data_IF_010854574523
#
_entry.id   IF_010854574523
#
_cell.length_a   1.000
_cell.length_b   1.000
_cell.length_c   1.000
_cell.angle_alpha   90.00
_cell.angle_beta   90.00
_cell.angle_gamma   90.00
#
_symmetry.space_group_name_H-M   'P 1'
#
loop_
_entity.id
_entity.type
_entity.pdbx_description
1 polymer ?
#
# COMPACT_ATOMS: atom_id res chain seq x y z
N UNK A 1 4.12 1.19 30.79
CA UNK A 1 5.42 1.19 30.50
C UNK A 1 6.11 -0.37 30.67
N UNK A 2 5.93 -1.07 30.18
CA UNK A 2 6.12 -2.81 30.69
C UNK A 2 7.78 -2.94 29.40
N UNK A 3 8.32 -1.96 29.19
CA UNK A 3 9.31 -2.20 27.75
C UNK A 3 10.96 -2.03 28.33
N UNK A 4 10.72 -1.07 29.58
CA UNK A 4 12.20 -1.29 30.65
C UNK A 4 12.68 -2.13 31.33
N UNK A 5 13.15 -2.94 30.12
CA UNK A 5 14.15 -4.61 30.88
C UNK A 5 14.18 -5.79 29.26
N UNK A 6 13.26 -5.41 28.56
CA UNK A 6 13.62 -6.49 27.95
C UNK A 6 14.93 -6.61 26.88
N UNK A 7 16.03 -7.18 27.13
CA UNK A 7 16.87 -7.14 26.01
C UNK A 7 16.81 -7.25 24.76
N UNK A 8 17.78 -7.26 23.95
CA UNK A 8 17.53 -7.18 22.14
C UNK A 8 17.70 -8.98 21.51
N UNK A 9 16.59 -8.78 20.95
CA UNK A 9 15.92 -10.28 20.85
C UNK A 9 17.05 -10.29 19.16
N UNK A 10 17.75 -11.50 18.55
CA UNK A 10 18.72 -11.77 17.45
C UNK A 10 18.75 -13.06 16.89
N UNK A 11 19.07 -13.14 15.95
CA UNK A 11 19.57 -14.77 15.22
C UNK A 11 19.81 -15.45 16.26
N UNK A 12 19.51 -16.78 16.60
CA UNK A 12 19.87 -17.94 17.48
C UNK A 12 19.99 -17.52 18.49
N UNK A 13 18.82 -16.71 19.17
CA UNK A 13 18.10 -16.90 20.53
C UNK A 13 17.22 -17.56 20.67
N UNK A 14 16.46 -18.14 21.50
CA UNK A 14 15.35 -18.98 21.86
C UNK A 14 15.12 -18.81 23.09
N UNK A 15 13.75 -18.75 23.61
CA UNK A 15 13.15 -19.34 24.25
C UNK A 15 11.65 -18.17 24.84
N UNK A 16 10.35 -17.94 25.44
CA UNK A 16 9.45 -17.23 25.83
C UNK A 16 9.29 -16.11 24.85
N UNK A 17 10.55 -15.05 24.90
CA UNK A 17 10.60 -13.45 24.55
C UNK A 17 11.17 -13.73 23.30
N UNK A 18 11.19 -14.38 22.23
CA UNK A 18 11.19 -15.01 21.13
C UNK A 18 10.02 -15.37 20.35
N UNK A 19 9.26 -16.20 21.31
CA UNK A 19 8.16 -16.81 20.47
C UNK A 19 6.74 -15.74 20.94
N UNK A 20 7.05 -14.74 22.00
CA UNK A 20 6.32 -13.25 22.00
C UNK A 20 6.24 -12.62 20.83
N UNK A 21 7.71 -12.83 20.48
CA UNK A 21 7.88 -11.54 19.23
C UNK A 21 7.44 -12.25 18.33
N UNK A 22 7.64 -13.71 17.69
CA UNK A 22 7.23 -13.96 16.49
C UNK A 22 5.94 -13.92 16.84
N UNK A 23 4.81 -14.15 17.75
CA UNK A 23 3.36 -13.94 18.01
C UNK A 23 3.05 -12.39 17.77
N UNK A 24 3.53 -12.05 17.96
CA UNK A 24 3.10 -10.19 17.90
C UNK A 24 3.68 -10.04 16.29
N UNK A 25 4.63 -10.57 15.32
CA UNK A 25 4.74 -10.49 14.23
C UNK A 25 4.24 -11.29 13.10
N UNK A 26 3.82 -12.55 13.66
CA UNK A 26 2.33 -12.95 13.19
C UNK A 26 1.19 -12.34 12.98
N UNK A 27 0.20 -11.91 14.50
CA UNK A 27 -0.73 -11.13 14.33
C UNK A 27 -0.48 -10.12 13.46
N UNK A 28 0.56 -9.56 12.88
CA UNK A 28 0.89 -8.47 11.97
C UNK A 28 1.09 -8.69 10.52
N UNK A 29 1.09 -10.11 10.28
CA UNK A 29 1.04 -10.76 9.01
C UNK A 29 2.69 -10.85 8.36
N UNK A 30 3.98 -9.92 9.38
CA UNK A 30 5.29 -10.26 9.10
C UNK A 30 5.81 -11.80 9.16
N UNK A 31 5.27 -12.49 9.84
CA UNK A 31 5.24 -13.79 10.02
C UNK A 31 4.14 -14.83 9.91
N UNK A 32 4.86 -16.14 9.55
CA UNK A 32 3.62 -17.01 9.48
C UNK A 32 3.68 -18.25 10.72
N UNK A 33 2.41 -18.91 10.72
CA UNK A 33 2.03 -19.43 12.00
C UNK A 33 3.17 -20.67 12.06
N UNK A 34 3.72 -21.45 11.25
CA UNK A 34 4.43 -22.43 11.47
C UNK A 34 6.20 -22.00 11.79
N UNK A 35 6.10 -20.73 11.79
CA UNK A 35 7.21 -20.42 12.22
C UNK A 35 7.79 -19.44 13.04
N UNK A 36 6.46 -19.62 14.71
CA UNK A 36 6.04 -19.54 16.12
C UNK A 36 7.00 -20.20 16.30
N UNK A 37 8.41 -20.55 16.34
CA UNK A 37 9.20 -21.78 17.46
C UNK A 37 9.81 -21.39 18.52
N UNK A 38 9.53 -20.54 18.77
CA UNK A 38 10.46 -19.89 20.14
C UNK A 38 11.96 -19.66 19.87
N UNK A 39 12.60 -19.87 18.94
CA UNK A 39 13.78 -19.95 18.19
C UNK A 39 13.99 -18.96 16.89
N UNK A 40 14.64 -17.53 17.35
CA UNK A 40 14.89 -16.63 16.23
C UNK A 40 15.88 -16.86 15.02
N UNK A 41 15.23 -17.64 13.91
CA UNK A 41 15.40 -17.85 12.89
C UNK A 41 15.72 -16.49 11.94
N UNK A 42 16.41 -17.53 10.59
CA UNK A 42 16.24 -16.56 9.59
C UNK A 42 15.37 -15.81 9.65
N UNK A 43 14.27 -16.62 9.12
CA UNK A 43 12.63 -16.07 8.01
C UNK A 43 12.38 -15.43 9.75
N UNK A 44 12.69 -15.25 10.71
CA UNK A 44 11.83 -14.38 12.27
C UNK A 44 12.64 -12.98 12.08
N UNK A 45 14.20 -13.52 11.24
CA UNK A 45 14.99 -11.93 11.28
C UNK A 45 14.66 -11.33 9.97
N UNK A 46 14.39 -11.90 9.03
CA UNK A 46 13.24 -11.26 7.89
C UNK A 46 12.37 -10.84 8.12
N UNK A 47 11.75 -10.94 9.05
CA UNK A 47 9.91 -10.26 9.17
C UNK A 47 10.38 -9.04 10.12
N UNK A 48 11.35 -9.58 10.91
CA UNK A 48 11.49 -8.26 11.79
C UNK A 48 12.27 -7.40 11.04
N UNK A 49 13.08 -7.46 9.97
CA UNK A 49 13.44 -6.30 8.78
C UNK A 49 12.64 -5.76 8.29
N UNK A 50 11.35 -6.72 7.60
CA UNK A 50 10.61 -6.03 6.98
C UNK A 50 9.75 -5.29 8.30
N UNK A 51 9.19 -5.90 9.37
CA UNK A 51 8.82 -4.29 9.69
C UNK A 51 9.39 -3.20 10.69
N UNK A 52 10.52 -3.49 10.59
CA UNK A 52 11.40 -2.23 11.05
C UNK A 52 11.21 -1.48 9.75
N UNK A 53 11.31 -1.74 8.51
CA UNK A 53 11.78 -0.82 7.21
C UNK A 53 10.04 -0.58 7.05
N UNK A 54 8.55 -0.94 7.53
CA UNK A 54 7.11 -0.41 7.13
C UNK A 54 7.71 0.54 8.70
N UNK A 55 8.17 0.23 9.79
CA UNK A 55 7.97 1.54 10.76
C UNK A 55 9.11 2.42 10.41
N UNK A 56 9.61 2.56 9.37
CA UNK A 56 10.41 3.73 8.98
C UNK A 56 12.06 3.50 10.21
N UNK A 57 12.09 2.18 11.17
CA UNK A 57 13.24 1.78 11.88
C UNK A 57 14.43 1.67 11.00
N UNK A 58 15.65 1.50 11.67
CA UNK A 58 16.99 0.75 11.08
C UNK A 58 16.59 -0.55 11.03
N UNK A 59 16.33 -1.34 9.83
CA UNK A 59 16.17 -2.37 9.34
C UNK A 59 17.34 -3.47 9.36
N UNK A 60 18.05 -3.66 10.58
CA UNK A 60 19.43 -4.58 11.10
C UNK A 60 18.75 -5.85 11.39
N UNK A 61 17.02 -6.55 11.59
CA UNK A 61 16.93 -7.61 11.92
C UNK A 61 17.22 -7.78 12.90
N UNK A 62 17.45 -6.95 14.31
CA UNK A 62 17.71 -7.25 15.62
C UNK A 62 16.71 -6.47 16.16
N UNK A 63 15.77 -7.12 17.50
CA UNK A 63 14.51 -6.23 17.68
C UNK A 63 14.66 -5.68 19.10
N UNK A 64 15.39 -4.58 19.24
CA UNK A 64 16.10 -3.92 19.74
C UNK A 64 14.52 -3.24 21.03
N UNK A 65 14.78 -2.17 21.80
CA UNK A 65 13.71 -1.66 22.24
C UNK A 65 13.06 -0.52 21.59
N UNK A 66 13.20 -0.02 20.51
CA UNK A 66 12.44 0.42 19.23
C UNK A 66 11.53 -0.55 18.87
N UNK A 67 12.01 -1.37 18.46
CA UNK A 67 11.37 -2.57 17.32
C UNK A 67 9.99 -2.98 18.34
N UNK A 68 10.33 -3.57 20.02
CA UNK A 68 9.66 -4.34 21.07
C UNK A 68 8.83 -3.14 21.22
N UNK A 69 9.03 -1.93 21.80
CA UNK A 69 7.98 -0.84 22.10
C UNK A 69 6.87 -0.31 21.04
N UNK A 70 7.51 -0.61 19.27
CA UNK A 70 6.30 -0.74 18.80
C UNK A 70 5.88 -1.89 18.39
N UNK A 71 6.28 -2.70 18.15
CA UNK A 71 5.43 -3.94 17.70
C UNK A 71 4.41 -5.10 18.70
N UNK A 72 4.89 -4.07 20.40
CA UNK A 72 4.04 -4.72 20.92
C UNK A 72 2.80 -3.57 21.62
N UNK A 73 2.88 -2.31 20.95
CA UNK A 73 1.92 -1.46 21.13
C UNK A 73 0.87 -1.74 20.77
N UNK A 74 -0.29 -1.99 21.27
CA UNK A 74 -1.88 -2.22 21.12
C UNK A 74 -2.34 -0.84 19.60
N UNK A 75 -1.81 0.10 20.29
CA UNK A 75 -2.14 1.20 19.53
C UNK A 75 -1.48 1.18 17.95
N UNK A 76 -0.70 0.77 17.78
CA UNK A 76 -0.13 0.92 16.60
C UNK A 76 -0.83 -0.47 15.72
N UNK A 77 -1.46 0.21 14.83
CA UNK A 77 -1.71 -0.45 13.71
C UNK A 77 -1.60 -0.59 12.51
N UNK A 78 0.02 -0.85 12.18
CA UNK A 78 0.88 -1.33 11.46
C UNK A 78 0.58 -2.93 11.02
N UNK A 79 0.25 -3.12 10.14
CA UNK A 79 0.13 -4.76 9.83
C UNK A 79 0.69 -4.93 8.26
N UNK A 80 1.21 -6.19 7.58
CA UNK A 80 2.09 -6.14 6.38
C UNK A 80 1.24 -5.92 5.14
N UNK A 81 0.19 -5.78 5.16
CA UNK A 81 -0.97 -5.61 4.48
C UNK A 81 -1.06 -3.82 4.12
N UNK A 82 -0.54 -3.16 5.27
CA UNK A 82 -0.76 -1.94 4.83
C UNK A 82 0.58 -1.18 5.01
N UNK A 83 1.96 -1.88 4.84
CA UNK A 83 3.42 -1.75 5.37
C UNK A 83 3.41 -0.42 4.44
N UNK A 84 3.06 -0.49 2.76
CA UNK A 84 2.96 0.23 1.94
C UNK A 84 3.02 2.00 2.56
N UNK A 85 1.88 1.73 2.76
CA UNK A 85 0.92 2.86 3.21
C UNK A 85 2.55 3.98 4.10
N UNK A 86 2.65 2.93 5.21
CA UNK A 86 3.78 3.74 6.57
C UNK A 86 4.58 3.89 5.78
N UNK A 87 5.07 3.24 4.83
CA UNK A 87 6.55 3.55 4.03
C UNK A 87 6.35 4.64 2.95
N UNK A 88 5.14 5.18 2.39
CA UNK A 88 4.74 6.23 1.28
C UNK A 88 5.06 7.45 2.09
N UNK A 89 4.22 7.62 3.72
CA UNK A 89 4.23 8.46 4.03
C UNK A 89 5.17 9.88 3.90
N UNK A 90 4.69 10.90 3.80
CA UNK A 90 6.16 11.69 3.51
C UNK A 90 6.03 11.91 2.50
N UNK A 91 6.37 11.10 1.15
CA UNK A 91 6.89 10.77 0.06
C UNK A 91 5.70 11.69 -1.29
N UNK A 92 4.22 11.74 -0.85
CA UNK A 92 3.25 11.85 -1.64
C UNK A 92 3.43 13.44 -2.55
N UNK A 93 3.27 12.91 -3.61
CA UNK A 93 3.43 14.47 -4.50
C UNK A 93 2.23 14.88 -4.76
N UNK A 94 1.98 16.15 -5.61
CA UNK A 94 0.67 16.45 -6.23
C UNK A 94 1.62 16.41 -7.94
N UNK A 95 0.62 15.99 -8.57
CA UNK A 95 1.27 15.93 -10.39
C UNK A 95 -0.34 16.19 -10.92
N UNK A 96 -0.02 17.25 -12.11
CA UNK A 96 -0.72 17.61 -13.03
C UNK A 96 -0.93 16.48 -14.21
N UNK A 97 -1.65 16.07 -14.63
CA UNK A 97 -2.27 15.28 -15.51
C UNK A 97 -1.50 15.28 -17.13
N UNK A 98 -1.77 16.51 -16.77
CA UNK A 98 -1.64 17.35 -18.49
C UNK A 98 -0.28 18.35 -18.15
N UNK A 99 0.71 18.45 -16.98
CA UNK A 99 1.90 18.86 -16.65
C UNK A 99 3.14 17.50 -16.32
N UNK A 100 2.86 17.05 -17.17
CA UNK A 100 3.73 15.77 -17.06
C UNK A 100 3.11 14.24 -16.19
N UNK A 101 1.74 14.01 -15.79
CA UNK A 101 1.37 13.21 -15.33
C UNK A 101 0.69 12.20 -16.31
N UNK A 102 0.60 12.37 -17.36
CA UNK A 102 0.33 11.85 -18.35
C UNK A 102 1.61 10.64 -19.15
N UNK A 103 2.80 11.51 -19.40
CA UNK A 103 3.64 11.17 -19.84
C UNK A 103 4.73 10.53 -18.72
N UNK A 104 4.45 10.73 -17.13
CA UNK A 104 4.79 9.70 -15.90
C UNK A 104 4.04 8.75 -15.70
N UNK A 105 3.55 8.40 -16.11
CA UNK A 105 2.26 7.19 -16.03
C UNK A 105 1.70 6.93 -17.36
N UNK A 106 2.65 6.56 -18.05
CA UNK A 106 2.78 6.61 -19.66
C UNK A 106 1.46 5.23 -20.14
N UNK A 107 1.43 4.48 -21.12
CA UNK A 107 0.45 3.54 -21.58
C UNK A 107 1.25 2.64 -21.08
N UNK A 108 1.46 1.41 -20.68
CA UNK A 108 2.20 0.05 -20.19
C UNK A 108 2.59 0.18 -19.10
N UNK A 109 3.02 1.12 -18.63
CA UNK A 109 3.30 1.25 -17.06
C UNK A 109 2.64 0.33 -16.01
N UNK A 110 3.40 0.26 -15.64
CA UNK A 110 3.03 -0.74 -14.17
C UNK A 110 3.63 -0.51 -13.41
N UNK A 111 2.70 -0.25 -12.54
CA UNK A 111 2.56 0.74 -11.14
C UNK A 111 1.69 -0.03 -9.72
N UNK A 112 2.31 0.58 -8.50
CA UNK A 112 1.26 0.02 -7.37
C UNK A 112 0.55 1.17 -7.09
N UNK A 113 -0.76 0.70 -6.65
CA UNK A 113 -2.06 1.46 -6.13
C UNK A 113 -1.86 1.13 -4.73
N UNK A 114 -2.39 2.14 -3.96
CA UNK A 114 -2.43 2.12 -2.31
C UNK A 114 -3.38 2.89 -1.83
N UNK A 115 -4.15 2.14 -1.60
CA UNK A 115 -5.57 2.47 -1.24
C UNK A 115 -5.70 3.30 0.49
N UNK A 116 -5.67 5.02 0.12
CA UNK A 116 -5.30 5.64 1.55
C UNK A 116 -6.44 5.37 2.54
N UNK A 117 -7.13 4.63 2.39
CA UNK A 117 -8.30 4.93 3.82
C UNK A 117 -8.10 3.04 4.46
N UNK A 118 -7.21 2.24 3.53
CA UNK A 118 -7.49 0.83 4.08
C UNK A 118 -5.67 0.29 4.42
N UNK A 119 -5.17 1.40 3.28
CA UNK A 119 -3.24 1.47 3.25
C UNK A 119 -3.25 -0.33 2.55
N UNK A 120 -4.58 -1.02 2.19
CA UNK A 120 -3.96 -1.89 0.87
C UNK A 120 -3.71 -1.98 0.10
N UNK A 121 -2.65 -2.25 -1.64
CA UNK A 121 -2.11 -2.32 -2.00
C UNK A 121 -2.52 -3.44 -2.83
N UNK A 122 -2.60 -3.15 -4.26
CA UNK A 122 -2.32 -3.92 -5.43
C UNK A 122 -1.53 -3.49 -6.82
N UNK A 123 -1.10 -4.31 -7.60
CA UNK A 123 -0.44 -3.78 -8.80
C UNK A 123 -1.40 -3.73 -10.01
N UNK A 124 -1.33 -2.21 -10.62
CA UNK A 124 -2.26 -2.42 -11.54
C UNK A 124 -1.43 -2.07 -13.21
N UNK A 125 -1.32 -1.46 -14.41
CA UNK A 125 -0.90 -1.59 -15.47
C UNK A 125 -2.44 -0.47 -16.01
N UNK A 126 -1.65 0.42 -16.66
CA UNK A 126 -2.07 1.36 -17.95
C UNK A 126 -2.10 1.13 -18.93
N UNK A 127 -3.45 0.70 -19.78
CA UNK A 127 -3.52 0.28 -21.19
C UNK A 127 -3.59 1.76 -22.23
N UNK A 128 -4.60 2.73 -21.59
CA UNK A 128 -4.88 3.71 -22.54
C UNK A 128 -5.72 5.03 -21.31
N UNK A 129 -6.61 5.50 -21.89
CA UNK A 129 -6.76 6.91 -21.70
C UNK A 129 -6.13 8.04 -21.70
N UNK A 130 -6.94 9.59 -22.24
CA UNK A 130 -6.38 10.49 -22.55
C UNK A 130 -6.57 11.47 -21.87
N UNK A 131 -7.97 11.73 -20.57
CA UNK A 131 -8.18 12.45 -19.98
C UNK A 131 -7.61 12.11 -18.64
N UNK A 132 -7.46 10.84 -18.04
CA UNK A 132 -6.99 10.39 -16.92
C UNK A 132 -6.24 8.31 -17.26
N UNK A 133 -5.67 7.71 -16.48
CA UNK A 133 -5.56 6.72 -16.70
C UNK A 133 -6.22 5.31 -16.80
N UNK A 134 -6.99 5.14 -17.65
CA UNK A 134 -7.75 3.81 -18.34
C UNK A 134 -6.62 2.52 -17.87
N UNK A 135 -6.82 1.74 -16.53
CA UNK A 135 -6.31 1.04 -15.95
C UNK A 135 -6.82 -0.39 -15.73
N UNK A 136 -6.11 -1.34 -15.54
CA UNK A 136 -6.44 -2.82 -14.95
C UNK A 136 -5.78 -3.58 -13.90
N UNK A 137 -6.21 -4.54 -12.78
CA UNK A 137 -5.05 -4.79 -11.98
C UNK A 137 -4.71 -5.91 -13.07
N UNK A 138 -3.08 -6.16 -12.48
CA UNK A 138 -2.71 -7.44 -13.33
C UNK A 138 -2.75 -8.94 -13.48
N UNK A 139 -3.31 -9.15 -11.55
CA UNK A 139 -3.96 -10.50 -11.81
C UNK A 139 -5.07 -11.04 -11.09
N UNK A 140 -5.47 -11.83 -10.81
CA UNK A 140 -7.04 -12.44 -10.10
C UNK A 140 -6.50 -12.02 -8.57
N UNK A 141 -5.02 -11.94 -8.41
CA UNK A 141 -4.91 -11.19 -6.29
C UNK A 141 -5.26 -10.07 -6.50
N UNK A 142 -4.56 -9.20 -7.64
CA UNK A 142 -4.82 -7.94 -7.48
C UNK A 142 -6.19 -7.44 -7.48
N UNK A 143 -6.77 -8.18 -8.55
CA UNK A 143 -8.47 -7.87 -8.41
C UNK A 143 -9.04 -8.39 -6.96
N UNK A 144 -8.55 -9.31 -6.54
CA UNK A 144 -9.61 -9.75 -5.30
C UNK A 144 -8.60 -8.43 -4.34
N UNK A 145 -7.92 -7.87 -3.90
CA UNK A 145 -7.63 -6.46 -3.40
C UNK A 145 -8.59 -5.45 -3.40
N UNK A 146 -8.79 -5.41 -4.90
CA UNK A 146 -9.80 -3.97 -5.18
C UNK A 146 -11.03 -4.35 -4.60
N UNK A 147 -11.99 -5.64 -4.83
CA UNK A 147 -12.83 -6.25 -4.01
C UNK A 147 -13.00 -6.34 -2.87
N UNK A 148 -11.90 -6.21 -2.09
CA UNK A 148 -11.71 -6.19 -0.81
C UNK A 148 -11.96 -4.98 -0.12
N UNK A 149 -11.65 -3.69 -0.88
CA UNK A 149 -11.71 -2.13 -0.45
C UNK A 149 -13.56 -2.11 0.09
N UNK A 150 -14.17 -2.31 -1.18
CA UNK A 150 -15.95 -1.98 -1.08
C UNK A 150 -16.70 -2.31 -2.00
N UNK A 151 -16.21 -3.63 -2.54
CA UNK A 151 -16.57 -4.39 -3.49
C UNK A 151 -16.49 -3.33 -4.79
N UNK A 152 -16.87 -3.36 -5.85
CA UNK A 152 -16.79 -2.65 -7.17
C UNK A 152 -18.44 -1.78 -7.01
N UNK A 153 -17.36 -0.45 -7.33
CA UNK A 153 -18.64 0.17 -6.58
C UNK A 153 -17.79 1.70 -7.34
N UNK A 154 -18.83 2.63 -8.14
CA UNK A 154 -18.24 4.37 -8.73
C UNK A 154 -18.45 4.95 -7.64
N UNK A 155 -17.89 5.03 -6.04
CA UNK A 155 -17.53 5.75 -5.30
C UNK A 155 -15.83 5.59 -5.85
N UNK A 156 -15.62 7.31 -5.49
CA UNK A 156 -14.20 7.94 -5.47
C UNK A 156 -13.38 7.15 -4.19
N UNK A 157 -12.45 6.72 -4.31
CA UNK A 157 -11.68 6.75 -3.30
C UNK A 157 -10.00 7.24 -3.70
N UNK A 158 -9.20 7.73 -2.60
CA UNK A 158 -8.43 8.14 -2.09
C UNK A 158 -7.06 7.40 -2.63
N UNK A 159 -6.77 7.53 -3.08
CA UNK A 159 -5.17 6.50 -3.24
C UNK A 159 -3.77 7.19 -3.87
N UNK A 160 -2.74 6.39 -3.38
CA UNK A 160 -1.34 6.80 -3.87
C UNK A 160 -0.67 5.39 -5.30
N UNK A 161 -0.38 6.30 -5.94
CA UNK A 161 -0.05 5.75 -7.21
C UNK A 161 1.44 5.73 -7.35
N UNK A 162 2.30 4.84 -6.77
CA UNK A 162 3.52 4.53 -7.12
C UNK A 162 4.55 4.14 -8.32
N UNK A 163 5.51 4.65 -8.68
CA UNK A 163 5.53 4.39 -9.79
C UNK A 163 7.00 4.75 -10.43
N UNK A 164 7.92 4.22 -10.64
CA UNK A 164 9.31 4.50 -11.08
C UNK A 164 10.43 5.71 -10.40
N UNK A 165 10.17 5.03 -8.86
CA UNK A 165 10.80 5.54 -7.44
C UNK A 165 9.91 7.16 -6.76
N UNK A 166 8.47 7.15 -7.57
CA UNK A 166 7.83 8.71 -7.06
C UNK A 166 6.34 7.94 -6.66
N UNK A 167 5.87 7.91 -5.91
CA UNK A 167 4.14 8.45 -5.51
C UNK A 167 3.55 9.17 -5.52
N UNK A 168 2.69 9.61 -6.30
CA UNK A 168 1.44 10.51 -6.71
C UNK A 168 0.62 10.20 -6.12
N UNK A 169 -0.34 11.42 -5.56
CA UNK A 169 -1.45 11.57 -5.01
C UNK A 169 -2.61 11.28 -6.19
N UNK A 170 -3.47 10.41 -5.84
CA UNK A 170 -4.71 10.00 -7.49
C UNK A 170 -6.18 9.89 -6.47
N UNK A 171 -7.30 9.57 -7.34
CA UNK A 171 -8.14 8.95 -6.89
C UNK A 171 -8.52 8.23 -8.14
N UNK A 172 -9.70 7.16 -7.64
CA UNK A 172 -10.23 6.18 -8.27
C UNK A 172 -11.68 5.79 -7.99
N UNK A 173 -12.40 4.90 -8.82
CA UNK A 173 -13.37 4.27 -8.88
C UNK A 173 -13.01 2.61 -8.62
N UNK A 174 -13.71 1.99 -8.13
CA UNK A 174 -13.67 -0.14 -8.18
C UNK A 174 -14.49 -0.70 -9.32
N UNK A 175 -15.36 0.31 -9.84
CA UNK A 175 -16.14 -0.47 -10.78
C UNK A 175 -15.71 -0.70 -12.04
N UNK A 176 -15.48 -2.10 -12.32
CA UNK A 176 -15.29 -2.77 -14.01
C UNK A 176 -16.54 -2.31 -14.95
N UNK A 177 -15.57 -1.71 -15.74
CA UNK A 177 -16.52 -0.92 -17.19
C UNK A 177 -15.71 -0.85 -18.56
N UNK A 178 -16.32 -1.38 -19.55
CA UNK A 178 -15.62 -0.94 -20.59
C UNK A 178 -14.81 -1.75 -21.61
N UNK A 179 -13.42 -1.12 -22.18
CA UNK A 179 -12.57 -2.54 -22.45
C UNK A 179 -12.32 -3.47 -21.23
N UNK A 180 -11.51 -4.39 -21.88
CA UNK A 180 -11.11 -5.56 -21.01
C UNK A 180 -9.73 -6.45 -21.55
N UNK A 181 -9.04 -5.62 -21.41
CA UNK A 181 -7.51 -5.96 -22.34
C UNK A 181 -6.95 -7.78 -21.92
N UNK A 182 -6.91 -7.58 -20.15
CA UNK A 182 -6.61 -8.61 -19.83
C UNK A 182 -7.79 -9.46 -19.14
N UNK A 183 -8.87 -10.51 -19.73
CA UNK A 183 -9.92 -10.70 -19.40
C UNK A 183 -9.60 -12.06 -18.31
N UNK A 184 -8.10 -13.07 -18.47
CA UNK A 184 -7.56 -13.35 -17.08
C UNK A 184 -7.46 -13.57 -15.89
N UNK A 185 -7.32 -11.49 -15.63
CA UNK A 185 -7.15 -11.09 -14.09
C UNK A 185 -8.53 -11.28 -13.83
N UNK A 186 -9.49 -11.47 -13.76
CA UNK A 186 -10.72 -11.41 -12.94
C UNK A 186 -11.63 -10.70 -12.42
N UNK A 187 -11.28 -9.08 -13.17
CA UNK A 187 -11.83 -7.85 -13.46
C UNK A 187 -12.39 -7.51 -14.67
N UNK A 188 -13.51 -7.26 -14.91
CA UNK A 188 -14.71 -7.80 -16.24
C UNK A 188 -14.28 -6.28 -16.63
N UNK A 189 -13.75 -5.71 -17.76
CA UNK A 189 -13.47 -4.25 -17.55
C UNK A 189 -12.27 -3.49 -17.29
N UNK A 190 -12.40 -2.24 -17.25
CA UNK A 190 -11.12 -1.41 -16.33
C UNK A 190 -11.58 -0.48 -15.68
N UNK A 191 -10.42 0.04 -14.74
CA UNK A 191 -10.71 1.18 -13.79
C UNK A 191 -10.63 2.63 -14.08
N UNK A 192 -10.44 3.54 -13.63
CA UNK A 192 -9.74 4.92 -14.14
C UNK A 192 -9.49 5.34 -12.73
N UNK A 193 -8.57 5.70 -13.31
CA UNK A 193 -6.95 6.54 -11.97
C UNK A 193 -7.09 8.21 -12.35
N UNK A 194 -7.60 8.86 -11.67
CA UNK A 194 -7.53 10.62 -11.64
C UNK A 194 -6.04 10.91 -11.24
N UNK A 195 -5.42 11.44 -11.80
CA UNK A 195 -4.23 12.57 -10.96
C UNK A 195 -5.19 14.16 -11.24
N UNK A 196 -4.51 15.18 -10.46
CA UNK A 196 -4.71 16.27 -10.29
C UNK A 196 -4.70 16.47 -12.30
N UNK A 197 -5.88 17.62 -11.76
CA UNK A 197 -6.37 17.97 -12.99
C UNK A 197 -7.08 17.22 -14.43
N UNK A 198 -6.82 15.72 -14.20
CA UNK A 198 -7.35 14.29 -14.61
C UNK A 198 -8.87 14.97 -14.94
N UNK A 199 -9.64 14.80 -16.12
CA UNK A 199 -11.12 15.09 -16.96
C UNK A 199 -11.68 13.99 -16.86
N UNK A 200 -13.18 14.05 -17.07
CA UNK A 200 -13.65 12.82 -17.59
C UNK A 200 -14.24 13.26 -19.04
N UNK A 201 -14.48 12.11 -19.64
CA UNK A 201 -15.31 11.75 -21.13
C UNK A 201 -16.36 12.62 -21.29
N UNK A 202 -17.31 11.83 -20.08
CA UNK A 202 -18.51 12.59 -20.47
C UNK A 202 -19.09 14.51 -21.13
N UNK A 203 -18.29 15.16 -20.33
CA UNK A 203 -18.24 16.34 -20.51
C UNK A 203 -16.54 17.40 -20.88
N UNK A 204 -15.61 16.62 -20.67
CA UNK A 204 -14.36 16.59 -20.75
C UNK A 204 -13.69 17.94 -19.97
N UNK A 205 -14.62 17.98 -18.50
CA UNK A 205 -14.01 18.55 -17.29
C UNK A 205 -13.33 17.85 -16.42
N UNK A 206 -13.01 18.09 -15.36
CA UNK A 206 -12.80 17.68 -14.02
C UNK A 206 -13.80 17.29 -13.36
N UNK A 207 -13.74 16.29 -12.73
CA UNK A 207 -14.91 15.54 -11.79
C UNK A 207 -14.64 16.24 -10.55
N UNK A 208 -15.20 17.02 -9.70
CA UNK A 208 -14.96 17.29 -8.61
C UNK A 208 -15.09 16.88 -7.39
N UNK A 209 -15.69 15.03 -7.54
CA UNK A 209 -15.50 13.82 -6.36
C UNK A 209 -14.21 13.67 -6.63
N UNK A 210 -13.77 13.36 -7.94
CA UNK A 210 -11.87 12.77 -8.15
C UNK A 210 -11.26 13.74 -7.62
N UNK A 211 -11.71 15.07 -7.81
CA UNK A 211 -10.30 16.08 -7.67
C UNK A 211 -10.12 16.02 -6.08
N UNK A 212 -11.45 16.11 -5.30
CA UNK A 212 -11.55 16.30 -3.59
C UNK A 212 -10.61 14.49 -3.38
N UNK A 213 -11.12 13.50 -3.80
CA UNK A 213 -10.23 12.25 -3.31
C UNK A 213 -8.68 12.38 -3.70
N UNK A 214 -8.22 13.60 -4.65
CA UNK A 214 -6.86 13.14 -5.00
C UNK A 214 -6.19 14.29 -3.87
N UNK A 215 -7.16 15.53 -3.37
CA UNK A 215 -6.62 16.20 -2.40
C UNK A 215 -6.73 15.56 -1.23
N UNK A 216 -7.54 14.74 -0.61
CA UNK A 216 -7.45 13.83 0.57
C UNK A 216 -6.42 12.97 0.54
N UNK A 217 -6.06 12.34 -0.48
CA UNK A 217 -4.83 11.45 -1.27
C UNK A 217 -3.68 11.90 -0.44
N UNK A 218 -3.52 13.27 -1.33
CA UNK A 218 -2.15 14.13 -1.34
C UNK A 218 -2.22 14.51 0.37
N UNK A 219 -3.10 15.08 1.17
CA UNK A 219 -3.28 15.50 2.94
C UNK A 219 -2.50 13.81 3.50
N UNK A 220 -3.22 13.23 3.40
CA UNK A 220 -3.19 11.73 4.18
C UNK A 220 -1.51 12.15 3.48
N UNK A 221 -0.68 12.62 2.91
CA UNK A 221 0.65 11.79 2.38
C UNK A 221 1.62 12.36 3.00
N UNK A 222 1.26 13.95 3.17
CA UNK A 222 1.82 15.07 4.49
C UNK A 222 2.64 13.93 5.80
N UNK A 223 3.74 14.21 5.84
CA UNK A 223 4.76 14.61 7.17
C UNK A 223 3.51 15.05 8.36
N UNK A 224 3.03 14.81 9.63
CA UNK A 224 2.77 15.32 10.57
C UNK A 224 3.63 15.38 11.31
#
# INVERSE_FOLDING_TARGET
>A
SAVAGMGMLKQGMKGEEVMKLQRALYDRGFLTKDNISGTFTSQTRKAVMEYQQAMGLSADGIAGSATLSTVYDSSNKLEKANADFYRLKGTVVLLDWFKGGNEWLHKGARFTVTDVRTGKSFRAKRFGGWYHADSEPITKYDTSIIKSLEGFSWNRRPIWVTYNGKTVAASMHTMPHMANPTPSNGFDGHFCIHLYHSKVHANSKECPRHQRCVQEAYSAGKKH
#
